data_IF_742545805752
#
_entry.id   IF_742545805752
#
_cell.length_a   1.000
_cell.length_b   1.000
_cell.length_c   1.000
_cell.angle_alpha   90.00
_cell.angle_beta   90.00
_cell.angle_gamma   90.00
#
_symmetry.space_group_name_H-M   'P 1'
#
loop_
_entity.id
_entity.type
_entity.pdbx_description
1 polymer ?
#
# COMPACT_ATOMS: atom_id res chain seq x y z
N UNK A 1 36.98 19.33 -16.52
CA UNK A 1 36.82 18.79 -17.80
C UNK A 1 36.77 17.05 -18.05
N UNK A 2 35.81 16.97 -18.99
CA UNK A 2 35.89 15.42 -19.16
C UNK A 2 36.71 14.18 -18.68
N UNK A 3 36.17 13.18 -18.42
CA UNK A 3 37.02 11.83 -18.67
C UNK A 3 36.80 10.79 -17.76
N UNK A 4 35.68 10.12 -18.12
CA UNK A 4 35.63 8.69 -18.45
C UNK A 4 36.60 7.48 -17.49
N UNK A 5 35.18 6.75 -16.85
CA UNK A 5 35.52 5.13 -17.57
C UNK A 5 34.81 4.52 -17.71
N UNK A 6 34.34 3.58 -18.93
CA UNK A 6 32.97 2.63 -18.98
C UNK A 6 33.47 1.90 -18.28
N UNK A 7 32.06 1.16 -17.70
CA UNK A 7 32.08 -0.39 -17.70
C UNK A 7 30.52 -0.72 -17.29
N UNK A 8 30.21 -1.87 -18.40
CA UNK A 8 28.70 -2.95 -18.14
C UNK A 8 27.46 -2.26 -18.18
N UNK A 9 27.36 -2.04 -19.30
CA UNK A 9 26.17 -2.73 -20.01
C UNK A 9 26.34 -4.40 -19.62
N UNK A 10 25.17 -4.49 -18.75
CA UNK A 10 25.04 -5.88 -18.47
C UNK A 10 23.56 -5.94 -18.24
N UNK A 11 22.38 -5.82 -18.88
CA UNK A 11 21.06 -6.21 -18.26
C UNK A 11 19.96 -5.96 -19.18
N UNK A 12 19.57 -7.24 -20.19
CA UNK A 12 18.36 -6.87 -21.11
C UNK A 12 17.28 -6.05 -21.25
N UNK A 13 16.87 -5.79 -19.83
CA UNK A 13 15.99 -5.35 -19.44
C UNK A 13 15.46 -3.63 -19.63
N UNK A 14 16.68 -2.74 -20.08
CA UNK A 14 15.91 -1.22 -20.42
C UNK A 14 15.82 -1.29 -21.69
N UNK A 15 15.83 -1.89 -22.83
CA UNK A 15 15.92 -1.39 -24.25
C UNK A 15 14.62 -1.73 -24.54
N UNK A 16 13.16 -1.94 -23.41
CA UNK A 16 11.48 -2.21 -23.64
C UNK A 16 11.42 -0.73 -23.25
N UNK A 17 11.01 0.11 -22.42
CA UNK A 17 10.85 0.94 -21.55
C UNK A 17 10.62 2.06 -22.30
N UNK A 18 11.20 2.16 -23.44
CA UNK A 18 11.66 3.57 -24.96
C UNK A 18 10.21 3.24 -25.89
N UNK A 19 9.86 2.66 -26.55
CA UNK A 19 9.09 2.67 -27.46
C UNK A 19 7.57 2.11 -27.47
N UNK A 20 7.11 2.33 -26.40
CA UNK A 20 5.60 2.11 -26.20
C UNK A 20 4.53 3.71 -25.91
N UNK A 21 5.14 5.05 -26.30
CA UNK A 21 4.16 6.02 -26.39
C UNK A 21 3.52 6.34 -27.64
N UNK A 22 3.37 5.54 -28.49
CA UNK A 22 2.84 6.03 -29.79
C UNK A 22 2.03 4.91 -30.29
N UNK A 23 0.87 4.27 -29.32
CA UNK A 23 -0.33 3.70 -30.39
C UNK A 23 -1.80 4.15 -29.42
N UNK A 24 -2.59 5.23 -29.85
CA UNK A 24 -3.81 5.92 -29.02
C UNK A 24 -4.73 4.25 -28.59
N UNK A 25 -5.06 4.42 -27.27
CA UNK A 25 -6.21 3.61 -26.87
C UNK A 25 -6.22 2.33 -26.09
N UNK A 26 -5.14 2.13 -25.87
CA UNK A 26 -5.10 0.80 -24.88
C UNK A 26 -4.58 0.91 -23.43
N UNK A 27 -5.86 1.66 -22.35
CA UNK A 27 -5.68 1.69 -20.99
C UNK A 27 -5.54 0.27 -20.65
N UNK A 28 -4.36 -0.24 -20.34
CA UNK A 28 -4.40 -1.74 -19.67
C UNK A 28 -4.52 -1.37 -18.31
N UNK A 29 -5.34 -2.04 -17.32
CA UNK A 29 -5.93 -1.69 -15.89
C UNK A 29 -4.34 -2.13 -15.26
N UNK A 30 -4.53 -1.67 -13.77
CA UNK A 30 -3.55 -1.55 -13.52
C UNK A 30 -2.59 -3.12 -12.89
N UNK A 31 -3.70 -4.02 -12.81
CA UNK A 31 -3.70 -5.06 -12.04
C UNK A 31 -2.78 -6.65 -13.43
N UNK A 32 -2.47 -5.51 -14.93
CA UNK A 32 -1.93 -6.37 -15.68
C UNK A 32 -0.41 -6.72 -15.61
N UNK A 33 0.46 -5.33 -15.09
CA UNK A 33 1.86 -5.64 -14.94
C UNK A 33 2.20 -6.13 -13.54
N UNK A 34 1.51 -6.30 -12.48
CA UNK A 34 1.94 -7.12 -10.87
C UNK A 34 1.53 -9.20 -11.54
N UNK A 35 1.34 -9.12 -13.21
CA UNK A 35 1.16 -11.08 -13.39
C UNK A 35 1.93 -11.28 -13.89
N UNK A 36 2.59 -10.38 -14.82
CA UNK A 36 4.00 -10.73 -15.50
C UNK A 36 5.41 -11.25 -14.77
N UNK A 37 5.64 -10.61 -13.58
CA UNK A 37 7.04 -10.83 -12.75
C UNK A 37 7.13 -11.07 -11.67
N UNK A 38 6.21 -12.16 -11.31
CA UNK A 38 5.72 -12.93 -9.86
C UNK A 38 6.86 -14.08 -9.99
N UNK A 39 7.94 -14.39 -10.78
CA UNK A 39 8.72 -15.84 -10.85
C UNK A 39 10.06 -15.84 -9.50
N UNK A 40 10.49 -14.81 -9.27
CA UNK A 40 11.60 -14.71 -8.63
C UNK A 40 11.51 -13.64 -7.02
N UNK A 41 10.56 -13.53 -6.19
CA UNK A 41 10.68 -12.86 -5.14
C UNK A 41 11.12 -14.25 -4.26
N UNK A 42 12.26 -14.03 -3.39
CA UNK A 42 13.16 -14.98 -2.38
C UNK A 42 12.17 -14.66 -1.34
N UNK A 43 11.81 -15.73 -0.79
CA UNK A 43 11.21 -15.68 0.45
C UNK A 43 11.70 -15.27 1.86
N UNK A 44 11.44 -14.05 2.12
CA UNK A 44 11.78 -12.95 3.11
C UNK A 44 11.34 -13.22 4.40
N UNK A 45 11.83 -13.64 5.47
CA UNK A 45 11.30 -13.80 6.67
C UNK A 45 10.53 -12.27 7.23
N UNK A 46 9.67 -13.12 8.10
CA UNK A 46 8.64 -11.90 8.17
C UNK A 46 9.70 -10.69 9.26
N UNK A 47 10.40 -11.26 10.05
CA UNK A 47 10.89 -9.82 11.09
C UNK A 47 12.35 -9.03 9.52
N UNK A 48 12.45 -9.87 8.52
CA UNK A 48 13.05 -8.74 7.36
C UNK A 48 12.02 -7.93 6.65
N UNK A 49 11.12 -8.36 5.99
CA UNK A 49 9.87 -7.47 5.88
C UNK A 49 9.28 -6.32 7.02
N UNK A 50 9.30 -6.66 7.67
CA UNK A 50 8.92 -5.49 8.77
C UNK A 50 10.34 -4.53 9.24
N UNK A 51 11.51 -5.09 8.80
CA UNK A 51 12.57 -4.53 8.95
C UNK A 51 12.44 -3.01 7.96
N UNK A 52 12.30 -3.69 6.84
CA UNK A 52 12.40 -3.00 5.53
C UNK A 52 11.50 -2.42 5.74
N UNK A 53 9.88 -2.55 6.54
CA UNK A 53 9.01 -1.46 6.48
C UNK A 53 9.57 -0.06 7.33
N UNK A 54 10.23 -0.35 8.56
CA UNK A 54 10.77 0.09 9.43
C UNK A 54 11.27 1.33 8.99
N UNK A 55 12.75 1.10 8.17
CA UNK A 55 13.52 1.96 7.64
C UNK A 55 12.62 2.89 6.58
N UNK A 56 11.71 2.81 6.33
CA UNK A 56 10.93 3.29 5.31
C UNK A 56 9.91 4.27 5.38
N UNK A 57 9.10 3.61 6.97
CA UNK A 57 7.86 4.09 7.70
C UNK A 57 7.69 5.29 7.49
N UNK A 58 8.48 6.54 7.66
CA UNK A 58 8.15 7.69 7.81
C UNK A 58 7.50 8.14 6.58
N UNK A 59 8.62 7.86 5.57
CA UNK A 59 8.04 8.27 4.30
C UNK A 59 6.65 7.35 3.36
N UNK A 60 6.40 6.46 4.07
CA UNK A 60 5.41 5.43 3.42
C UNK A 60 3.92 6.24 4.64
N UNK A 61 4.68 6.41 5.84
CA UNK A 61 2.88 7.50 6.48
C UNK A 61 2.64 8.70 5.66
N UNK A 62 3.86 9.31 5.17
CA UNK A 62 3.49 9.95 4.41
C UNK A 62 2.52 10.33 3.42
N UNK A 63 3.16 9.33 2.60
CA UNK A 63 2.78 8.93 1.15
C UNK A 63 1.54 8.27 1.17
N UNK A 64 0.77 7.33 2.45
CA UNK A 64 -0.37 7.16 2.62
C UNK A 64 -1.11 8.05 3.10
N UNK A 65 -1.02 9.20 3.72
CA UNK A 65 -1.52 10.11 4.18
C UNK A 65 -1.89 11.47 3.32
N UNK A 66 -1.15 11.10 2.28
CA UNK A 66 -1.30 12.25 1.08
C UNK A 66 -2.05 11.65 0.17
N UNK A 67 -2.23 10.36 -0.34
CA UNK A 67 -3.01 9.73 -1.28
C UNK A 67 -4.06 9.29 -0.62
N UNK A 68 -4.31 9.07 0.92
CA UNK A 68 -5.41 8.79 1.39
C UNK A 68 -6.77 10.18 1.33
N UNK A 69 -5.91 11.71 1.36
CA UNK A 69 -6.82 12.38 1.46
C UNK A 69 -6.98 12.66 0.35
N UNK A 70 -6.36 12.57 -1.32
CA UNK A 70 -6.48 13.07 -2.55
C UNK A 70 -8.01 11.87 -3.28
N UNK A 71 -8.00 10.60 -2.28
CA UNK A 71 -9.37 9.35 -2.47
C UNK A 71 -10.30 9.96 -2.70
N UNK A 72 -10.71 11.53 -2.01
CA UNK A 72 -11.89 11.48 -1.36
C UNK A 72 -12.93 10.32 -1.01
N UNK A 73 -12.44 9.32 -0.28
CA UNK A 73 -13.42 8.39 0.42
C UNK A 73 -13.05 8.24 1.93
N UNK A 74 -14.34 8.09 2.72
CA UNK A 74 -15.55 8.47 2.80
C UNK A 74 -15.85 9.56 2.15
N UNK A 75 -16.53 9.88 0.67
CA UNK A 75 -17.46 10.94 0.39
C UNK A 75 -18.04 11.90 1.35
N UNK A 76 -17.98 13.69 0.89
CA UNK A 76 -18.20 14.34 1.37
C UNK A 76 -17.15 14.81 3.09
N UNK A 77 -16.13 13.99 2.80
CA UNK A 77 -15.64 13.79 4.35
C UNK A 77 -13.88 14.46 3.58
N UNK A 78 -13.31 15.24 4.80
CA UNK A 78 -11.91 15.59 4.58
C UNK A 78 -10.94 14.90 5.54
N UNK A 79 -10.27 13.81 5.20
CA UNK A 79 -9.28 13.27 6.57
C UNK A 79 -8.31 14.71 7.11
N UNK A 80 -8.59 14.57 8.68
CA UNK A 80 -8.00 15.59 9.81
C UNK A 80 -6.61 15.20 10.23
N UNK A 81 -6.75 14.28 10.92
CA UNK A 81 -6.06 13.42 11.71
C UNK A 81 -5.78 11.91 11.65
N UNK A 82 -4.52 11.73 11.96
CA UNK A 82 -4.45 10.15 11.34
C UNK A 82 -3.46 10.11 12.49
N UNK A 83 -3.65 9.18 13.68
CA UNK A 83 -2.75 9.00 14.14
C UNK A 83 -2.01 7.06 14.38
N UNK A 84 -0.68 7.13 14.42
CA UNK A 84 -0.26 5.43 14.01
C UNK A 84 -0.32 4.78 14.84
N UNK A 85 -0.75 3.68 15.23
CA UNK A 85 -0.55 2.76 16.06
C UNK A 85 0.40 1.75 15.84
N UNK A 86 0.42 0.53 17.38
CA UNK A 86 1.97 -0.01 17.03
C UNK A 86 1.28 -1.66 16.43
N UNK A 87 0.30 -1.48 16.04
CA UNK A 87 -0.41 -2.77 15.75
C UNK A 87 -0.34 -2.83 14.08
N UNK A 88 0.30 -4.14 13.95
CA UNK A 88 0.91 -4.43 12.60
C UNK A 88 0.82 -5.77 12.56
N UNK A 89 -0.39 -6.32 11.04
CA UNK A 89 -0.10 -7.63 10.85
C UNK A 89 0.37 -7.63 9.36
N UNK A 90 1.12 -8.69 8.94
CA UNK A 90 1.40 -9.16 7.79
C UNK A 90 0.86 -10.24 7.15
N UNK A 91 -0.05 -10.16 6.01
CA UNK A 91 -0.73 -11.13 5.19
C UNK A 91 -0.36 -11.38 3.77
N UNK A 92 -0.16 -12.65 3.57
CA UNK A 92 -0.48 -12.80 2.30
C UNK A 92 -1.74 -13.74 1.50
N UNK A 93 -2.04 -12.76 0.53
CA UNK A 93 -2.86 -12.95 -0.95
C UNK A 93 -2.82 -14.72 -1.46
N UNK A 94 -3.81 -15.30 -0.92
CA UNK A 94 -3.84 -16.74 -1.29
C UNK A 94 -3.79 -17.24 -2.72
N UNK A 95 -4.03 -16.24 -3.59
CA UNK A 95 -4.32 -16.61 -5.05
C UNK A 95 -3.15 -15.83 -5.44
N UNK A 96 -2.68 -14.80 -5.40
CA UNK A 96 -1.52 -14.12 -6.29
C UNK A 96 0.06 -14.25 -5.14
N UNK A 97 0.22 -14.84 -3.86
CA UNK A 97 1.02 -14.80 -3.12
C UNK A 97 1.83 -13.28 -2.63
N UNK A 98 0.91 -12.49 -3.10
CA UNK A 98 1.16 -11.10 -2.94
C UNK A 98 1.32 -10.79 -1.09
N UNK A 99 2.15 -9.94 -0.34
CA UNK A 99 2.44 -9.65 0.55
C UNK A 99 1.73 -8.50 0.95
N UNK A 100 1.03 -7.73 2.03
CA UNK A 100 0.42 -6.56 2.41
C UNK A 100 1.06 -6.71 3.70
N UNK A 101 0.89 -5.81 4.35
CA UNK A 101 1.51 -5.09 5.42
C UNK A 101 -0.19 -4.36 6.02
N UNK A 102 -1.22 -4.62 7.27
CA UNK A 102 -1.86 -3.88 7.93
C UNK A 102 -1.16 -3.24 9.12
N UNK A 103 -1.10 -1.93 8.82
CA UNK A 103 -1.01 -0.96 10.40
C UNK A 103 -1.90 0.03 11.10
N UNK A 104 -2.02 -0.15 12.00
CA UNK A 104 -3.38 -0.23 12.69
C UNK A 104 -3.24 1.58 12.99
N UNK A 105 -4.38 2.49 12.96
CA UNK A 105 -4.79 3.80 12.93
C UNK A 105 -5.62 4.38 13.03
N UNK A 106 -5.56 5.47 13.94
CA UNK A 106 -7.29 6.27 14.56
C UNK A 106 -7.01 7.58 13.32
N UNK A 107 -8.11 7.07 13.00
CA UNK A 107 -8.57 8.67 11.91
C UNK A 107 -9.37 9.60 12.53
N UNK A 108 -9.31 10.62 11.90
CA UNK A 108 -10.50 12.11 12.28
C UNK A 108 -10.59 12.29 10.99
N UNK A 109 -12.27 13.07 10.56
CA UNK A 109 -12.71 13.68 9.43
C UNK A 109 -13.13 14.60 9.89
N UNK A 110 -13.30 15.72 8.95
CA UNK A 110 -14.32 16.95 8.84
C UNK A 110 -14.84 16.53 8.24
N UNK A 111 -16.44 17.31 8.03
CA UNK A 111 -17.24 17.06 7.07
C UNK A 111 -16.79 18.47 5.98
N UNK A 112 -17.13 18.15 4.71
CA UNK A 112 -16.54 19.41 3.88
C UNK A 112 -18.20 20.02 3.70
N UNK A 113 -17.96 21.23 4.25
CA UNK A 113 -19.14 22.54 4.10
C UNK A 113 -19.94 22.47 2.83
N UNK A 114 -21.07 22.48 2.41
CA UNK A 114 -22.27 22.85 1.93
C UNK A 114 -22.09 21.08 1.55
N UNK A 115 -21.68 19.89 1.87
CA UNK A 115 -21.73 18.66 1.53
C UNK A 115 -22.89 18.14 2.13
N UNK A 116 -23.24 16.63 1.96
CA UNK A 116 -23.80 15.82 2.35
C UNK A 116 -24.09 15.08 3.96
N UNK A 117 -22.43 15.40 4.55
CA UNK A 117 -22.13 15.08 5.75
C UNK A 117 -21.97 16.07 6.43
N UNK A 118 -22.29 17.46 5.90
CA UNK A 118 -22.42 18.84 7.20
C UNK A 118 -22.95 18.45 8.58
N UNK A 119 -24.41 17.71 8.60
CA UNK A 119 -24.99 17.86 9.79
C UNK A 119 -25.00 16.47 10.39
N UNK A 120 -24.02 15.94 10.26
CA UNK A 120 -24.03 14.73 10.98
C UNK A 120 -22.94 14.69 12.14
N UNK A 121 -23.15 14.71 13.50
CA UNK A 121 -22.72 15.46 14.50
C UNK A 121 -21.39 13.92 14.76
N UNK A 122 -21.75 12.66 14.13
CA UNK A 122 -20.91 11.59 14.35
C UNK A 122 -19.14 11.32 13.25
N UNK A 123 -19.74 12.10 12.18
CA UNK A 123 -18.62 13.21 11.35
C UNK A 123 -16.50 12.97 12.24
N UNK A 124 -17.22 13.94 13.32
CA UNK A 124 -15.90 14.31 13.66
C UNK A 124 -15.50 13.20 14.55
N UNK A 125 -15.57 12.00 14.77
CA UNK A 125 -15.35 11.00 15.80
C UNK A 125 -14.18 10.49 15.18
N UNK A 126 -13.46 9.79 16.22
CA UNK A 126 -12.15 9.51 16.02
C UNK A 126 -12.56 7.68 15.55
N UNK A 127 -12.18 7.33 14.44
CA UNK A 127 -12.77 5.95 13.93
C UNK A 127 -11.44 4.82 13.59
N UNK A 128 -11.11 3.71 13.98
CA UNK A 128 -10.36 2.75 14.40
C UNK A 128 -9.96 2.61 12.89
N UNK A 129 -8.99 2.11 12.18
CA UNK A 129 -8.96 2.04 11.24
C UNK A 129 -7.15 0.99 10.39
N UNK A 130 -7.58 0.07 9.66
CA UNK A 130 -5.82 -0.17 9.20
C UNK A 130 -5.62 0.41 7.82
N UNK A 131 -4.72 1.45 7.78
CA UNK A 131 -3.89 1.54 6.61
C UNK A 131 -3.04 -0.05 5.66
N UNK A 132 -3.01 0.45 4.67
CA UNK A 132 -2.49 -0.70 3.26
C UNK A 132 -1.36 -0.72 3.12
N UNK A 133 -0.83 -1.38 3.26
CA UNK A 133 0.74 -1.46 2.52
C UNK A 133 0.92 -2.58 1.67
N UNK A 134 1.66 -2.51 0.30
CA UNK A 134 1.91 -3.91 -0.46
C UNK A 134 3.38 -3.74 -0.83
N UNK A 135 3.97 -5.22 -0.35
CA UNK A 135 5.20 -5.02 -1.26
C UNK A 135 5.48 -5.04 -2.54
N UNK A 136 6.23 -4.11 -3.37
CA UNK A 136 6.27 -4.62 -4.76
C UNK A 136 8.08 -4.88 -4.62
N UNK A 137 8.54 -5.13 -6.18
CA UNK A 137 10.01 -5.42 -6.28
C UNK A 137 10.66 -4.05 -5.79
N UNK A 138 10.12 -2.49 -5.99
CA UNK A 138 11.07 -1.73 -5.40
C UNK A 138 10.76 -1.23 -4.13
N UNK A 139 10.00 -2.18 -3.42
CA UNK A 139 9.59 -1.83 -1.74
C UNK A 139 8.61 -1.58 -0.95
N UNK A 140 8.50 -1.02 -0.45
CA UNK A 140 6.88 -1.23 0.18
C UNK A 140 6.46 -0.08 -0.40
N UNK A 141 5.14 -0.23 -0.69
CA UNK A 141 4.17 0.73 -1.34
C UNK A 141 2.39 0.91 -0.75
N UNK A 142 2.20 2.14 -1.07
CA UNK A 142 0.63 1.98 -0.73
C UNK A 142 0.00 2.98 -1.94
N UNK A 143 -1.32 2.98 -2.09
CA UNK A 143 -2.37 3.54 -2.26
C UNK A 143 -3.15 4.76 -1.87
N UNK A 144 -2.55 4.59 -0.41
CA UNK A 144 -3.80 5.73 0.56
C UNK A 144 -5.01 4.61 0.86
N UNK A 145 -4.81 3.41 0.31
CA UNK A 145 -6.35 2.46 1.16
C UNK A 145 -6.28 2.29 2.47
N UNK A 146 -7.45 2.12 3.23
CA UNK A 146 -7.93 2.43 4.73
C UNK A 146 -8.90 1.39 4.83
N UNK A 147 -8.92 0.39 5.50
CA UNK A 147 -9.90 -0.61 5.79
C UNK A 147 -10.73 0.40 7.18
N UNK A 148 -11.75 0.72 7.21
CA UNK A 148 -12.48 1.71 8.53
C UNK A 148 -13.19 0.53 9.14
N UNK A 149 -13.22 1.15 10.17
CA UNK A 149 -14.42 0.76 11.73
C UNK A 149 -13.28 -0.96 12.40
N UNK A 150 -11.82 -1.32 12.01
CA UNK A 150 -11.39 -2.09 12.62
C UNK A 150 -10.21 -2.14 12.47
N UNK A 151 -9.23 -2.86 14.00
CA UNK A 151 -8.55 -3.09 13.81
C UNK A 151 -7.19 -4.16 12.79
N UNK A 152 -6.22 -3.84 12.79
CA UNK A 152 -5.81 -5.55 11.94
C UNK A 152 -5.96 -6.93 12.11
N UNK A 153 -6.14 -6.74 13.33
CA UNK A 153 -6.60 -8.62 13.25
C UNK A 153 -7.99 -8.68 13.18
N UNK A 154 -8.44 -7.86 13.57
CA UNK A 154 -10.35 -8.15 12.92
C UNK A 154 -10.24 -8.11 11.38
N UNK A 155 -9.48 -7.13 10.76
CA UNK A 155 -9.39 -7.47 9.13
C UNK A 155 -8.74 -8.37 8.56
N UNK A 156 -7.84 -8.91 9.38
CA UNK A 156 -7.07 -10.00 8.99
C UNK A 156 -8.13 -11.75 9.25
N UNK A 157 -8.70 -11.57 10.11
CA UNK A 157 -9.72 -11.95 10.57
C UNK A 157 -11.05 -12.22 9.45
N UNK A 158 -11.21 -10.88 9.29
CA UNK A 158 -12.53 -10.49 8.08
C UNK A 158 -12.18 -11.20 6.61
N UNK A 159 -10.94 -11.03 6.12
CA UNK A 159 -9.62 -11.33 4.92
C UNK A 159 -9.42 -13.09 4.91
N UNK A 160 -10.03 -14.01 5.82
CA UNK A 160 -9.16 -14.94 6.08
C UNK A 160 -9.58 -15.84 4.59
N UNK A 161 -10.58 -15.61 4.06
CA UNK A 161 -10.78 -16.50 2.76
C UNK A 161 -9.85 -16.12 1.89
N UNK A 162 -9.16 -14.86 1.49
CA UNK A 162 -8.94 -14.67 0.95
C UNK A 162 -6.85 -14.06 0.70
N UNK A 163 -6.78 -14.14 2.33
CA UNK A 163 -5.73 -13.98 2.87
C UNK A 163 -5.08 -14.63 4.14
N UNK A 164 -4.01 -15.19 4.08
CA UNK A 164 -3.55 -15.71 5.61
C UNK A 164 -2.63 -14.64 6.02
N UNK A 165 -2.39 -14.95 7.38
CA UNK A 165 -1.21 -14.69 8.15
C UNK A 165 0.00 -14.86 7.18
N UNK A 166 1.44 -13.74 7.32
CA UNK A 166 2.53 -13.98 6.63
C UNK A 166 3.17 -15.19 7.75
N UNK A 167 2.88 -16.20 8.01
CA UNK A 167 3.67 -17.22 8.78
C UNK A 167 4.95 -17.57 7.99
N UNK A 168 6.61 -17.39 7.99
CA UNK A 168 7.95 -18.24 7.86
C UNK A 168 6.75 -20.26 8.25
N UNK A 169 6.32 -20.52 7.08
CA UNK A 169 6.48 -22.10 6.93
C UNK A 169 7.67 -22.53 7.80
N UNK A 170 7.31 -23.22 8.73
CA UNK A 170 8.89 -23.34 9.24
C UNK A 170 9.12 -24.71 8.49
N UNK A 171 10.55 -24.71 8.49
CA UNK A 171 11.39 -25.74 7.80
C UNK A 171 11.03 -27.07 8.17
#
# INVERSE_FOLDING_TARGET
>A
MKGRFFDLLSHPARVLLFKFSALRGLVLPESFFTKLFRLFTPRLSEANLLRRFEMERNRLQQTFLQKAREANIPRGLRWTQCEWLPSMILLKDRQTNEICLLAGVNISFEAIEGGDMENVAAVSMLRDACAVFQLTPSGWQTSGRALFNMNPAEAAERLRDSYAPYAEAKP
#
